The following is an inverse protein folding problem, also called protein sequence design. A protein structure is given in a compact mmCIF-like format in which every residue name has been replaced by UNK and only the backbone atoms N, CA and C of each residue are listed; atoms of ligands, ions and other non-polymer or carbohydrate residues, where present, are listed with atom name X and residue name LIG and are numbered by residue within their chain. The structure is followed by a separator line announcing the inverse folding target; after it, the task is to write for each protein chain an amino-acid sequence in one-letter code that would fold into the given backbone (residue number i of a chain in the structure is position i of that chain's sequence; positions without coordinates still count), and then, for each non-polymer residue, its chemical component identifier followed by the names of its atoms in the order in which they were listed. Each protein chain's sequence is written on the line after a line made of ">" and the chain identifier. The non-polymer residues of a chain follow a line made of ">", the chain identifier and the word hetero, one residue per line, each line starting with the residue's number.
data_IF_920699813147
#
_entry.id   IF_920699813147
#
_cell.length_a   1.000
_cell.length_b   1.000
_cell.length_c   1.000
_cell.angle_alpha   90.00
_cell.angle_beta   90.00
_cell.angle_gamma   90.00
#
_symmetry.space_group_name_H-M   'P 1'
#
loop_
_entity.id
_entity.type
_entity.pdbx_description
1 polymer ?
#
# COMPACT_ATOMS: atom_id res chain seq x y z
N UNK A 1 -27.92 -2.62 14.62
CA UNK A 1 -26.24 -3.75 14.21
C UNK A 1 -27.09 -5.01 14.49
N UNK A 2 -26.73 -6.45 13.70
CA UNK A 2 -26.87 -7.66 14.12
C UNK A 2 -25.44 -8.40 14.80
N UNK A 3 -24.48 -7.83 14.12
CA UNK A 3 -22.93 -8.21 14.13
C UNK A 3 -22.92 -8.73 13.07
N UNK A 4 -22.92 -8.08 11.96
CA UNK A 4 -23.30 -8.87 10.88
C UNK A 4 -21.95 -7.77 10.05
N UNK A 5 -21.15 -7.52 10.69
CA UNK A 5 -19.83 -6.52 10.52
C UNK A 5 -18.58 -7.77 10.68
N UNK A 6 -17.30 -6.55 10.39
CA UNK A 6 -15.96 -7.20 10.60
C UNK A 6 -16.11 -7.08 12.07
N UNK A 7 -14.80 -8.10 12.56
CA UNK A 7 -14.71 -7.55 14.17
C UNK A 7 -13.05 -7.80 13.83
N UNK A 8 -12.03 -8.31 12.96
CA UNK A 8 -10.90 -8.20 12.64
C UNK A 8 -10.58 -8.61 11.15
N UNK A 9 -9.72 -7.65 11.49
CA UNK A 9 -8.93 -7.11 9.23
C UNK A 9 -7.90 -7.75 9.80
N UNK A 10 -7.14 -8.39 8.61
CA UNK A 10 -5.61 -8.51 8.88
C UNK A 10 -4.98 -8.74 7.07
N UNK A 11 -3.77 -8.19 7.19
CA UNK A 11 -3.32 -8.21 6.17
C UNK A 11 -1.27 -7.80 5.92
N UNK A 12 -0.45 -8.29 5.60
CA UNK A 12 0.57 -7.96 6.11
C UNK A 12 0.81 -7.81 7.23
N UNK A 13 1.72 -6.56 8.11
CA UNK A 13 1.47 -5.85 9.25
C UNK A 13 0.43 -5.24 9.88
N UNK A 14 -0.88 -4.97 8.86
CA UNK A 14 -1.97 -4.20 9.50
C UNK A 14 -2.67 -5.53 9.87
N UNK A 15 -3.19 -5.04 11.42
CA UNK A 15 -4.07 -6.47 12.26
C UNK A 15 -4.54 -5.81 13.49
N UNK A 16 -6.08 -4.93 13.06
CA UNK A 16 -7.19 -4.58 13.33
C UNK A 16 -8.47 -5.34 13.76
N UNK A 17 -8.36 -4.90 15.31
CA UNK A 17 -10.14 -5.31 15.63
C UNK A 17 -10.77 -4.40 15.45
N UNK A 18 -12.04 -4.49 15.03
CA UNK A 18 -13.17 -3.21 14.64
C UNK A 18 -14.86 -3.59 15.16
N UNK A 19 -15.57 -2.92 15.48
CA UNK A 19 -16.70 -3.68 15.24
C UNK A 19 -17.52 -3.09 14.37
N UNK A 20 -19.07 -3.00 14.79
CA UNK A 20 -19.77 -3.14 13.77
C UNK A 20 -20.25 -1.57 13.63
N UNK A 21 -19.73 -1.11 12.79
CA UNK A 21 -19.76 0.69 12.84
C UNK A 21 -20.93 1.08 11.31
N UNK A 22 -21.03 0.26 10.64
CA UNK A 22 -21.34 0.53 9.22
C UNK A 22 -20.82 1.05 8.43
N UNK A 23 -20.19 2.44 8.28
CA UNK A 23 -19.12 2.82 7.48
C UNK A 23 -18.01 3.38 8.73
N UNK A 24 -17.17 2.90 8.74
CA UNK A 24 -15.44 2.77 9.82
C UNK A 24 -14.37 3.98 8.61
N UNK A 25 -14.31 5.26 8.68
CA UNK A 25 -12.26 5.51 8.63
C UNK A 25 -11.55 5.04 9.48
N UNK A 26 -10.63 4.13 9.10
CA UNK A 26 -9.43 3.34 9.66
C UNK A 26 -8.27 3.70 8.99
N UNK A 27 -8.10 4.95 7.91
CA UNK A 27 -6.82 5.21 7.47
C UNK A 27 -5.38 5.65 8.69
N UNK A 28 -5.63 5.48 9.65
CA UNK A 28 -4.92 6.27 10.56
C UNK A 28 -4.19 4.59 10.87
N UNK A 29 -4.90 3.34 10.46
CA UNK A 29 -4.12 2.02 10.42
C UNK A 29 -3.58 1.39 9.41
N UNK A 30 -2.56 1.47 8.57
CA UNK A 30 -1.94 0.78 7.40
C UNK A 30 -1.44 -0.29 7.43
N UNK A 31 -1.10 -1.20 5.71
CA UNK A 31 -0.42 -1.89 5.52
C UNK A 31 0.74 -1.53 4.51
N UNK A 32 2.00 -2.30 5.24
CA UNK A 32 3.11 -2.16 3.92
C UNK A 32 2.26 -3.46 3.60
N UNK A 33 2.67 -2.77 1.81
CA UNK A 33 2.71 -3.70 0.77
C UNK A 33 3.54 -3.74 -0.35
N UNK A 34 4.17 -4.67 -1.34
CA UNK A 34 4.38 -3.77 -2.45
C UNK A 34 3.91 -4.30 -3.65
N UNK A 35 4.21 -4.08 -4.81
CA UNK A 35 4.15 -4.28 -6.43
C UNK A 35 4.40 -5.67 -6.41
N UNK A 36 3.75 -6.06 -7.29
CA UNK A 36 3.59 -7.78 -8.04
C UNK A 36 3.47 -8.74 -6.23
N UNK A 37 3.56 -8.43 -5.29
CA UNK A 37 3.07 -9.15 -4.55
C UNK A 37 1.92 -10.05 -3.80
N UNK A 38 1.98 -10.80 -3.02
CA UNK A 38 0.74 -11.74 -2.81
C UNK A 38 0.66 -11.67 -1.21
N UNK A 39 -0.10 -11.60 -0.31
CA UNK A 39 -0.45 -11.58 1.08
C UNK A 39 -1.65 -12.28 1.33
N UNK A 40 -1.59 -13.32 2.45
CA UNK A 40 -2.78 -13.39 3.14
C UNK A 40 -3.65 -12.33 3.70
N UNK A 41 -4.40 -12.11 3.12
CA UNK A 41 -5.96 -11.21 3.60
C UNK A 41 -6.94 -12.16 4.55
N UNK A 42 -7.41 -11.92 5.75
CA UNK A 42 -7.84 -12.45 6.80
C UNK A 42 -8.67 -11.72 7.36
N UNK A 43 -10.11 -12.10 7.45
CA UNK A 43 -11.11 -11.40 7.70
C UNK A 43 -11.48 -12.02 9.19
N UNK A 44 -12.27 -11.28 9.88
CA UNK A 44 -13.05 -12.04 11.15
C UNK A 44 -14.04 -11.47 10.99
N UNK A 45 -15.50 -12.33 10.84
CA UNK A 45 -16.74 -11.84 11.03
C UNK A 45 -17.59 -12.29 12.46
N UNK A 46 -18.58 -11.43 13.09
CA UNK A 46 -19.48 -12.08 13.97
C UNK A 46 -21.01 -12.76 13.24
N UNK A 47 -21.21 -12.79 11.63
CA UNK A 47 -21.85 -13.63 11.55
C UNK A 47 -21.66 -14.18 10.03
N UNK A 48 -22.24 -15.44 9.45
CA UNK A 48 -22.11 -16.14 8.24
C UNK A 48 -22.80 -15.42 7.60
N UNK A 49 -22.61 -16.38 5.79
CA UNK A 49 -23.76 -15.51 4.63
C UNK A 49 -22.79 -14.16 4.83
N UNK A 50 -21.81 -13.63 4.61
CA UNK A 50 -21.28 -12.74 4.49
C UNK A 50 -20.25 -12.55 3.23
N UNK A 51 -20.62 -11.70 2.04
CA UNK A 51 -19.75 -11.70 1.05
C UNK A 51 -18.73 -10.48 1.07
N UNK A 52 -16.93 -10.88 1.08
CA UNK A 52 -16.27 -9.78 0.71
C UNK A 52 -16.13 -9.69 0.00
N UNK A 53 -15.46 -8.03 -0.01
CA UNK A 53 -14.68 -8.00 -1.55
C UNK A 53 -13.83 -6.64 -1.08
N UNK A 54 -12.30 -6.20 -1.75
CA UNK A 54 -11.28 -5.46 -1.12
C UNK A 54 -10.41 -4.65 -2.70
N UNK A 55 -11.08 -3.21 -2.45
CA UNK A 55 -10.09 -2.70 -3.44
C UNK A 55 -9.16 -1.73 -2.94
N UNK A 56 -7.93 -1.01 -3.79
CA UNK A 56 -7.50 -0.45 -3.46
C UNK A 56 -7.38 0.34 -4.68
N UNK A 57 -7.34 1.84 -4.37
CA UNK A 57 -7.59 3.50 -5.46
C UNK A 57 -5.90 3.52 -5.69
N UNK A 58 -5.31 2.88 -6.54
CA UNK A 58 -4.00 2.93 -6.96
C UNK A 58 -3.93 4.16 -7.63
N UNK A 59 -5.02 4.56 -8.09
CA UNK A 59 -4.71 5.84 -9.35
C UNK A 59 -4.98 7.64 -8.27
N UNK A 60 -5.24 7.18 -6.85
CA UNK A 60 -5.83 8.23 -6.01
C UNK A 60 -7.07 9.10 -6.73
N UNK A 61 -7.86 8.83 -7.17
CA UNK A 61 -8.76 9.41 -7.93
C UNK A 61 -9.89 9.54 -7.09
N UNK A 62 -10.46 9.28 -5.97
CA UNK A 62 -10.82 8.66 -4.88
C UNK A 62 -12.48 7.71 -5.57
N UNK A 63 -12.25 7.56 -6.94
CA UNK A 63 -12.78 6.09 -7.12
C UNK A 63 -12.31 4.34 -6.89
N UNK A 64 -13.04 3.54 -6.84
CA UNK A 64 -12.53 2.03 -7.27
C UNK A 64 -12.91 1.65 -8.31
N UNK A 65 -12.33 1.08 -9.42
CA UNK A 65 -12.16 0.89 -10.63
C UNK A 65 -12.24 -1.17 -10.48
N UNK A 66 -13.08 -1.33 -11.60
CA UNK A 66 -12.51 -3.03 -11.75
C UNK A 66 -10.95 -3.59 -11.51
N UNK A 67 -10.32 -2.91 -11.86
CA UNK A 67 -8.99 -3.03 -12.32
C UNK A 67 -7.92 -2.60 -10.97
N UNK A 68 -8.94 -2.38 -9.61
CA UNK A 68 -8.40 -1.48 -8.23
C UNK A 68 -8.90 -2.63 -7.84
N UNK A 69 -9.54 -3.65 -7.70
CA UNK A 69 -9.77 -4.89 -7.43
C UNK A 69 -8.62 -5.79 -7.01
N UNK A 70 -8.49 -6.05 -5.32
CA UNK A 70 -6.84 -6.77 -5.19
C UNK A 70 -7.86 -8.40 -4.66
N UNK A 71 -9.29 -8.17 -4.30
CA UNK A 71 -9.48 -9.32 -3.83
C UNK A 71 -11.04 -9.40 -4.38
N UNK A 72 -11.58 -10.52 -5.04
CA UNK A 72 -12.95 -10.66 -6.01
C UNK A 72 -13.73 -10.79 -4.52
N UNK A 73 -14.91 -10.57 -4.61
CA UNK A 73 -16.06 -11.08 -3.92
C UNK A 73 -15.60 -12.58 -3.66
N UNK A 74 -15.76 -12.92 -2.26
CA UNK A 74 -15.88 -14.53 -1.63
C UNK A 74 -16.51 -14.52 -0.31
N UNK A 75 -17.20 -15.58 -0.08
CA UNK A 75 -18.35 -15.71 0.68
C UNK A 75 -17.82 -15.99 2.29
N UNK A 76 -18.00 -16.01 3.36
CA UNK A 76 -17.41 -16.43 4.78
C UNK A 76 -18.77 -17.05 5.66
N UNK A 77 -18.42 -18.75 6.00
CA UNK A 77 -19.58 -19.56 6.56
C UNK A 77 -20.81 -19.25 5.41
N UNK A 78 -21.05 -19.82 4.81
CA UNK A 78 -22.16 -19.65 3.54
C UNK A 78 -23.01 -20.46 4.40
N UNK A 79 -24.20 -19.86 4.54
CA UNK A 79 -25.45 -20.97 5.35
C UNK A 79 -25.39 -20.65 6.71
N UNK A 80 -24.55 -20.06 7.73
CA UNK A 80 -24.13 -19.46 8.65
C UNK A 80 -24.70 -18.99 9.76
N UNK A 81 -25.27 -18.44 10.89
CA UNK A 81 -25.84 -17.62 11.10
C UNK A 81 -24.81 -17.10 12.08
N UNK A 82 -25.45 -16.25 13.36
CA UNK A 82 -24.31 -15.56 14.31
C UNK A 82 -23.47 -16.59 14.72
N UNK A 83 -21.92 -16.35 15.11
CA UNK A 83 -21.01 -16.85 15.33
C UNK A 83 -19.80 -16.09 15.29
N UNK A 84 -18.80 -16.35 15.21
CA UNK A 84 -17.17 -16.02 14.52
C UNK A 84 -16.96 -16.65 14.00
N UNK A 85 -16.39 -16.15 12.53
CA UNK A 85 -16.26 -16.90 11.51
C UNK A 85 -14.57 -15.93 10.83
N UNK A 86 -13.77 -16.77 10.36
CA UNK A 86 -12.80 -16.26 10.15
C UNK A 86 -12.63 -17.00 8.57
N UNK A 87 -12.12 -16.32 7.38
CA UNK A 87 -11.70 -16.74 6.47
C UNK A 87 -10.15 -15.86 5.82
N UNK A 88 -9.31 -16.61 5.55
CA UNK A 88 -8.37 -16.09 5.07
C UNK A 88 -8.35 -16.40 3.21
N UNK A 89 -7.65 -15.86 2.20
CA UNK A 89 -7.87 -15.64 0.88
C UNK A 89 -6.61 -14.50 0.70
N UNK A 90 -6.17 -15.09 -1.16
CA UNK A 90 -5.01 -14.55 -1.00
C UNK A 90 -5.31 -13.16 -1.64
N UNK A 91 -4.63 -11.59 -1.49
CA UNK A 91 -4.54 -10.49 -1.62
C UNK A 91 -3.55 -10.18 -2.74
N UNK A 92 -3.83 -10.21 -4.11
CA UNK A 92 -2.71 -9.69 -5.19
C UNK A 92 -2.53 -8.93 -5.15
N UNK A 93 -1.12 -7.66 -5.20
CA UNK A 93 -0.87 -6.13 -5.76
C UNK A 93 -0.23 -6.51 -7.25
N UNK A 94 -0.90 -5.65 -7.64
CA UNK A 94 -0.51 -5.80 -9.19
C UNK A 94 0.65 -5.92 -9.59
N UNK A 95 1.80 -5.41 -10.77
CA UNK A 95 3.08 -5.29 -10.83
C UNK A 95 2.89 -3.83 -10.82
N UNK A 96 2.15 -3.20 -11.87
CA UNK A 96 2.49 -2.10 -12.16
C UNK A 96 1.51 -0.75 -11.88
N UNK A 97 2.33 -0.66 -10.64
CA UNK A 97 1.03 0.44 -9.85
C UNK A 97 2.17 1.82 -9.35
N UNK A 98 1.80 3.11 -9.21
CA UNK A 98 2.46 3.70 -8.07
C UNK A 98 2.61 3.63 -7.56
N UNK A 99 4.45 3.71 -6.89
CA UNK A 99 5.06 3.31 -5.69
C UNK A 99 5.00 4.94 -4.95
N UNK A 100 5.07 4.47 -3.74
CA UNK A 100 5.87 5.30 -2.78
C UNK A 100 4.88 6.53 -2.35
N UNK A 101 3.80 6.41 -2.70
CA UNK A 101 2.26 7.08 -1.84
C UNK A 101 1.43 6.09 -1.27
N UNK A 102 0.43 6.52 -0.47
CA UNK A 102 -0.59 5.72 0.74
C UNK A 102 -1.69 5.97 -0.28
N UNK A 103 -2.35 4.58 -0.32
CA UNK A 103 -3.70 4.21 -1.31
C UNK A 103 -4.20 4.02 0.00
N UNK A 104 -5.92 4.54 -0.43
CA UNK A 104 -6.97 3.71 -0.26
C UNK A 104 -7.31 2.73 0.00
N UNK A 105 -7.28 1.70 1.15
CA UNK A 105 -7.72 0.37 0.70
C UNK A 105 -9.14 0.71 1.22
N UNK A 106 -9.98 -0.24 0.73
CA UNK A 106 -11.36 -0.58 1.52
C UNK A 106 -11.89 -2.11 1.29
N UNK A 107 -12.42 -2.48 2.53
CA UNK A 107 -12.59 -3.64 3.04
C UNK A 107 -14.39 -3.63 2.95
N UNK A 108 -15.48 -4.44 2.32
CA UNK A 108 -16.54 -4.22 2.23
C UNK A 108 -17.23 -5.41 2.31
N UNK A 109 -18.19 -5.75 3.09
CA UNK A 109 -19.02 -6.80 3.07
C UNK A 109 -20.56 -6.65 2.84
N UNK A 110 -21.28 -7.42 2.31
CA UNK A 110 -22.84 -7.58 2.45
C UNK A 110 -22.81 -9.05 2.78
N UNK A 111 -24.07 -9.02 3.76
CA UNK A 111 -24.85 -10.10 3.92
C UNK A 111 -25.76 -10.63 2.94
N UNK A 112 -26.03 -12.19 2.48
CA UNK A 112 -26.61 -12.94 1.73
C UNK A 112 -26.40 -12.19 0.34
N UNK A 113 -25.89 -11.41 -0.10
CA UNK A 113 -25.86 -10.87 -1.98
C UNK A 113 -24.19 -10.82 -1.41
N UNK A 114 -23.81 -10.54 -2.90
CA UNK A 114 -22.36 -10.29 -3.61
C UNK A 114 -22.31 -8.43 -2.90
N UNK A 115 -21.16 -7.95 -2.88
CA UNK A 115 -20.98 -7.15 -2.56
C UNK A 115 -20.66 -6.59 -4.02
N UNK A 116 -21.75 -5.36 -4.36
CA UNK A 116 -21.47 -4.13 -5.09
C UNK A 116 -20.43 -4.40 -6.06
N UNK A 117 -19.97 -3.99 -7.17
CA UNK A 117 -18.71 -3.95 -8.03
C UNK A 117 -18.72 -2.17 -7.91
N UNK A 118 -19.56 -1.29 -7.45
CA UNK A 118 -19.69 -0.12 -7.49
C UNK A 118 -19.49 0.06 -5.24
N UNK A 119 -18.05 0.51 -5.04
CA UNK A 119 -17.65 0.41 -3.86
C UNK A 119 -18.18 1.30 -3.03
N UNK A 120 -19.08 2.64 -4.03
CA UNK A 120 -19.58 3.39 -2.85
C UNK A 120 -20.65 3.57 -2.29
N UNK A 121 -21.68 1.90 -2.91
CA UNK A 121 -22.90 1.73 -3.12
C UNK A 121 -23.08 1.33 -1.61
N UNK A 122 -24.29 1.72 -0.88
CA UNK A 122 -24.43 1.21 0.24
C UNK A 122 -25.03 0.03 1.12
N UNK A 123 -24.39 -0.95 1.36
CA UNK A 123 -24.99 -2.44 1.95
C UNK A 123 -25.70 -1.95 3.35
N UNK A 124 -27.43 -2.89 2.52
CA UNK A 124 -28.39 -3.08 3.60
C UNK A 124 -28.36 -3.27 5.03
N UNK A 125 -26.89 -4.55 4.88
CA UNK A 125 -26.36 -5.25 6.08
C UNK A 125 -25.19 -5.57 5.42
N UNK A 126 -24.16 -5.26 6.11
CA UNK A 126 -22.89 -5.35 6.03
C UNK A 126 -21.86 -3.74 6.34
N UNK A 127 -20.76 -3.63 6.70
CA UNK A 127 -19.68 -2.71 6.66
C UNK A 127 -18.73 -2.52 5.46
N UNK A 128 -18.21 -1.19 5.77
CA UNK A 128 -17.23 -0.56 5.09
C UNK A 128 -16.21 -0.21 5.79
N UNK A 129 -15.45 -0.98 5.27
CA UNK A 129 -13.76 0.14 6.36
C UNK A 129 -12.74 0.89 5.20
N UNK A 130 -12.09 1.66 5.96
CA UNK A 130 -11.59 2.49 4.92
C UNK A 130 -10.05 2.18 5.62
N UNK A 131 -8.54 1.84 5.04
CA UNK A 131 -7.20 1.64 5.37
C UNK A 131 -6.79 2.23 4.76
N UNK A 132 -5.24 2.63 5.23
CA UNK A 132 -4.10 2.96 3.83
C UNK A 132 -3.49 1.83 4.21
N UNK A 133 -2.87 1.80 2.54
CA UNK A 133 -2.43 0.88 1.66
C UNK A 133 -1.03 1.79 1.47
N UNK A 134 0.38 0.97 2.32
CA UNK A 134 1.23 2.22 1.72
C UNK A 134 1.85 0.75 1.10
N UNK A 135 1.95 1.80 -0.33
CA UNK A 135 3.23 0.76 -1.29
C UNK A 135 4.75 0.90 -1.28
N UNK A 136 5.25 0.15 -0.33
CA UNK A 136 6.64 -0.56 -0.16
C UNK A 136 7.13 -0.05 -1.63
N UNK A 137 8.71 0.43 -1.86
CA UNK A 137 9.68 -0.25 -2.62
C UNK A 137 10.30 -1.46 -2.54
N UNK A 138 9.94 -2.30 -3.38
CA UNK A 138 10.31 -3.53 -3.56
C UNK A 138 12.17 -3.42 -3.68
N UNK A 139 12.65 -3.27 -2.48
CA UNK A 139 14.07 -3.45 -2.77
C UNK A 139 14.82 -3.36 -1.34
N UNK A 140 14.16 -3.04 -0.14
CA UNK A 140 14.84 -3.07 0.96
C UNK A 140 15.00 -4.09 1.96
N UNK A 141 14.84 -5.27 1.53
CA UNK A 141 14.75 -6.41 1.95
C UNK A 141 15.65 -7.42 0.69
N UNK A 142 16.09 -7.20 -0.68
CA UNK A 142 17.46 -7.19 -0.78
C UNK A 142 17.85 -7.43 -0.01
N UNK A 143 18.92 -8.74 0.14
CA UNK A 143 20.14 -9.16 0.93
C UNK A 143 21.22 -8.35 0.61
N UNK A 144 21.13 -8.37 -1.08
CA UNK A 144 21.84 -7.23 -1.26
C UNK A 144 22.19 -5.92 -1.12
N UNK A 145 20.77 -5.24 -0.63
CA UNK A 145 20.62 -3.90 0.00
C UNK A 145 20.87 -3.99 1.37
N UNK A 146 20.92 -4.76 1.88
CA UNK A 146 20.78 -4.91 3.39
C UNK A 146 22.38 -4.63 4.10
N UNK A 147 23.30 -4.42 2.99
CA UNK A 147 24.72 -3.92 3.45
C UNK A 147 24.69 -2.77 2.52
N UNK A 148 23.93 -1.82 1.88
CA UNK A 148 24.17 -0.71 0.83
C UNK A 148 24.26 0.72 1.93
N UNK A 149 25.52 0.86 2.06
CA UNK A 149 25.82 2.51 2.55
C UNK A 149 25.14 3.45 1.17
N UNK A 150 24.24 4.56 2.23
CA UNK A 150 24.35 5.23 1.19
C UNK A 150 25.15 6.67 2.52
N UNK A 151 25.10 7.76 1.56
CA UNK A 151 26.01 9.29 1.99
C UNK A 151 25.76 9.54 1.05
N UNK A 152 25.37 11.10 1.95
CA UNK A 152 25.39 12.65 1.17
C UNK A 152 26.64 13.43 1.73
N UNK A 153 27.54 13.93 0.72
CA UNK A 153 28.17 14.74 1.50
C UNK A 153 28.00 16.17 0.92
N UNK A 154 28.27 17.34 1.81
CA UNK A 154 27.51 18.48 1.34
C UNK A 154 29.53 19.23 1.12
N UNK A 155 29.79 20.38 0.15
CA UNK A 155 30.52 21.00 -0.67
C UNK A 155 30.13 22.10 -0.61
N UNK A 156 30.86 23.20 -0.15
CA UNK A 156 30.56 24.49 -0.47
C UNK A 156 29.81 25.08 -1.78
N UNK A 157 29.29 25.87 -1.79
CA UNK A 157 28.48 26.80 -2.90
C UNK A 157 27.05 25.64 -2.93
N UNK A 158 26.27 24.74 -1.88
CA UNK A 158 25.38 24.20 -2.40
C UNK A 158 25.54 23.11 -3.30
N UNK A 159 26.70 21.92 -3.02
CA UNK A 159 26.78 21.13 -4.09
C UNK A 159 27.18 19.89 -2.91
N UNK A 160 26.36 18.69 -3.47
CA UNK A 160 26.24 17.80 -3.02
C UNK A 160 26.78 16.30 -3.71
N UNK A 161 27.31 15.42 -3.04
CA UNK A 161 28.26 14.26 -3.36
C UNK A 161 27.06 13.20 -3.11
N UNK A 162 26.56 12.33 -3.68
CA UNK A 162 25.51 10.91 -3.21
C UNK A 162 26.07 9.78 -3.49
N UNK A 163 26.72 9.19 -2.95
CA UNK A 163 27.36 7.49 -3.33
C UNK A 163 26.14 6.99 -2.76
N UNK A 164 26.03 5.61 -3.03
CA UNK A 164 25.49 4.78 -3.08
C UNK A 164 26.17 3.25 -3.29
N UNK A 165 26.66 2.45 -2.11
CA UNK A 165 28.25 1.14 -2.10
C UNK A 165 26.84 0.05 -1.64
N UNK A 166 27.09 -0.61 -2.56
CA UNK A 166 25.96 -1.78 -2.85
C UNK A 166 26.59 -2.74 -3.53
N UNK A 167 26.32 -4.05 -2.97
CA UNK A 167 26.77 -5.62 -4.63
C UNK A 167 25.86 -5.63 -5.47
N UNK A 168 24.40 -4.82 -5.33
CA UNK A 168 23.76 -4.62 -6.38
C UNK A 168 24.40 -4.44 -8.02
N UNK A 169 23.62 -5.14 -8.71
CA UNK A 169 24.53 -5.01 -10.67
C UNK A 169 23.82 -4.26 -11.49
N UNK A 170 22.29 -3.93 -10.82
CA UNK A 170 21.62 -3.36 -11.95
C UNK A 170 21.70 -2.19 -12.02
N UNK A 171 20.38 -1.31 -13.05
CA UNK A 171 20.38 -0.09 -12.40
C UNK A 171 19.95 0.19 -11.73
N UNK A 172 20.67 1.56 -11.11
CA UNK A 172 19.86 2.44 -10.18
C UNK A 172 19.54 4.04 -11.07
N UNK A 173 18.83 4.86 -10.00
CA UNK A 173 17.97 6.26 -10.07
C UNK A 173 18.11 6.68 -9.06
N UNK A 174 18.32 7.93 -9.08
CA UNK A 174 18.27 9.06 -8.43
C UNK A 174 17.10 10.33 -8.74
N UNK A 175 16.17 10.12 -7.80
CA UNK A 175 15.39 11.55 -7.90
C UNK A 175 15.46 12.44 -6.79
N UNK A 176 15.10 13.84 -7.23
CA UNK A 176 15.38 14.80 -6.53
C UNK A 176 13.95 15.48 -6.32
N UNK A 177 13.98 16.13 -4.84
CA UNK A 177 12.39 16.62 -4.85
C UNK A 177 12.64 17.89 -4.11
N UNK A 178 11.91 19.01 -4.29
CA UNK A 178 11.84 19.99 -3.43
C UNK A 178 10.73 19.82 -2.01
N UNK A 179 10.33 20.35 -1.19
CA UNK A 179 10.12 20.81 0.04
C UNK A 179 8.41 20.55 -0.53
N UNK A 180 8.07 20.65 -1.47
CA UNK A 180 6.50 20.90 -1.72
C UNK A 180 6.55 19.57 -2.73
N UNK A 181 7.14 18.57 -2.89
CA UNK A 181 7.08 17.54 -3.98
C UNK A 181 7.05 18.01 -5.36
N UNK A 182 7.34 18.69 -5.75
CA UNK A 182 8.20 18.76 -6.95
C UNK A 182 9.92 18.16 -7.58
N UNK A 183 9.64 17.45 -8.18
CA UNK A 183 10.88 16.53 -9.10
C UNK A 183 12.01 17.64 -9.48
N UNK A 184 13.07 18.21 -9.05
CA UNK A 184 14.12 18.65 -9.40
C UNK A 184 15.09 18.61 -10.34
N UNK A 185 15.67 17.26 -9.88
CA UNK A 185 16.38 16.08 -10.72
C UNK A 185 16.00 14.84 -11.05
N UNK A 186 16.54 14.06 -12.24
CA UNK A 186 16.06 12.56 -12.38
C UNK A 186 17.50 12.14 -13.08
N UNK A 187 17.78 11.20 -12.44
CA UNK A 187 19.25 10.65 -13.45
C UNK A 187 19.37 8.99 -12.83
N UNK A 188 19.35 8.15 -14.00
CA UNK A 188 19.96 6.55 -14.25
C UNK A 188 21.58 6.79 -13.73
N UNK A 189 21.53 6.16 -13.36
CA UNK A 189 23.02 6.07 -12.87
C UNK A 189 23.73 4.60 -13.03
N UNK A 190 24.89 4.60 -13.57
CA UNK A 190 25.80 3.79 -13.88
C UNK A 190 26.87 3.04 -12.22
N UNK A 191 27.13 1.60 -12.17
CA UNK A 191 27.70 1.27 -11.12
C UNK A 191 29.05 1.68 -11.56
N UNK A 192 29.79 2.52 -10.68
CA UNK A 192 31.26 2.38 -10.85
C UNK A 192 31.86 1.52 -9.87
N UNK A 193 32.70 0.39 -10.18
CA UNK A 193 33.02 -0.18 -9.09
C UNK A 193 31.95 -1.29 -8.04
N UNK A 194 32.36 -1.12 -7.07
CA UNK A 194 31.53 -0.93 -5.91
C UNK A 194 30.12 -0.12 -5.08
N UNK A 195 30.34 0.81 -6.46
CA UNK A 195 28.97 1.89 -6.15
C UNK A 195 28.20 2.66 -6.85
N UNK A 196 27.47 3.28 -6.96
CA UNK A 196 26.87 4.80 -7.88
C UNK A 196 27.47 5.89 -7.03
N UNK A 197 27.56 6.54 -7.91
CA UNK A 197 27.50 8.13 -7.76
C UNK A 197 26.73 9.20 -8.62
N UNK A 198 26.46 10.29 -7.86
CA UNK A 198 25.81 11.23 -8.03
C UNK A 198 26.66 12.43 -7.99
N UNK A 199 26.53 13.53 -8.63
CA UNK A 199 27.27 15.02 -7.96
C UNK A 199 26.15 15.94 -8.34
N UNK A 200 25.72 16.51 -7.67
CA UNK A 200 23.97 17.14 -7.27
C UNK A 200 24.98 18.97 -7.08
N UNK A 201 24.41 20.00 -8.07
CA UNK A 201 25.21 21.42 -8.08
C UNK A 201 23.37 22.12 -7.96
N UNK A 202 23.79 22.47 -6.66
CA UNK A 202 22.59 23.42 -6.36
C UNK A 202 23.12 24.70 -5.95
N UNK A 203 23.78 25.11 -6.97
CA UNK A 203 24.72 26.17 -6.90
C UNK A 203 24.08 27.82 -7.03
N UNK A 204 23.03 27.08 -7.94
CA UNK A 204 21.89 28.12 -8.47
C UNK A 204 20.50 28.57 -7.57
N UNK A 205 21.18 27.44 -6.61
CA UNK A 205 19.44 27.99 -5.66
C UNK A 205 19.49 28.21 -4.60
N UNK A 206 18.51 29.56 -4.40
CA UNK A 206 18.61 30.25 -3.11
C UNK A 206 18.31 28.91 -2.19
N UNK A 207 19.00 29.88 -0.79
CA UNK A 207 18.47 28.88 0.24
C UNK A 207 17.19 28.87 1.01
N UNK A 208 16.33 27.20 0.86
CA UNK A 208 14.79 27.29 0.78
C UNK A 208 14.25 27.18 -0.18
N UNK A 209 14.57 26.51 -1.39
CA UNK A 209 13.82 25.84 -2.30
C UNK A 209 14.28 23.90 -1.97
#
# INVERSE_FOLDING_TARGET
>A
SFGDGFTNVTVSDLNHDSGCEGYADFTEFSAELAPGESYDFTVTTGYGDQHVKVWIDFNDDGTFSDDETVVPNFIIAPGSGAGTFTETVTLTIPESIPSGNPHRMRVKSNWQAEVSDNACDVSQYGETEDYTANMGILGLEDPTISQAEFTVLTSPNNQFDVTLTTEFDGVASIAIFNVLGQMIAYNNLEKQGDRFEYHLDMSYADAGV
#
